data_IF_161734864518
#
_entry.id   IF_161734864518
#
_cell.length_a   1.000
_cell.length_b   1.000
_cell.length_c   1.000
_cell.angle_alpha   90.00
_cell.angle_beta   90.00
_cell.angle_gamma   90.00
#
_symmetry.space_group_name_H-M   'P 1'
#
loop_
_entity.id
_entity.type
_entity.pdbx_description
1 polymer ?
#
# COMPACT_ATOMS: atom_id res chain seq x y z
N UNK A 1 -22.03 -56.30 -6.76
CA UNK A 1 -21.13 -55.36 -6.94
C UNK A 1 -21.83 -54.48 -5.88
N UNK A 2 -20.64 -53.68 -5.31
CA UNK A 2 -20.96 -52.97 -4.38
C UNK A 2 -21.47 -51.19 -5.05
N UNK A 3 -22.94 -51.02 -4.73
CA UNK A 3 -23.28 -49.63 -5.22
C UNK A 3 -22.19 -47.86 -4.75
N UNK A 4 -21.63 -47.55 -5.53
CA UNK A 4 -20.52 -47.02 -5.80
C UNK A 4 -21.27 -45.45 -5.52
N UNK A 5 -21.60 -44.75 -3.94
CA UNK A 5 -22.36 -44.01 -3.74
C UNK A 5 -21.51 -42.41 -4.20
N UNK A 6 -22.28 -41.85 -5.33
CA UNK A 6 -21.57 -40.47 -6.19
C UNK A 6 -21.92 -39.31 -5.63
N UNK A 7 -23.24 -39.36 -4.03
CA UNK A 7 -23.54 -37.99 -3.22
C UNK A 7 -22.64 -37.02 -3.23
N UNK A 8 -21.25 -37.15 -3.00
CA UNK A 8 -20.05 -36.71 -2.95
C UNK A 8 -19.69 -36.05 -4.04
N UNK A 9 -20.31 -36.03 -5.25
CA UNK A 9 -20.19 -35.27 -6.67
C UNK A 9 -20.78 -33.67 -6.72
N UNK A 10 -21.81 -34.36 -5.80
CA UNK A 10 -22.70 -32.76 -5.62
C UNK A 10 -22.41 -31.72 -4.41
N UNK A 11 -21.06 -32.03 -3.83
CA UNK A 11 -20.86 -31.34 -3.28
C UNK A 11 -19.67 -30.24 -4.13
N UNK A 12 -18.73 -31.10 -5.59
CA UNK A 12 -17.94 -29.71 -6.25
C UNK A 12 -19.04 -28.97 -6.61
N UNK A 13 -19.95 -28.65 -6.87
CA UNK A 13 -20.42 -26.80 -7.44
C UNK A 13 -20.76 -26.46 -6.36
N UNK A 14 -21.02 -26.74 -4.71
CA UNK A 14 -21.38 -26.29 -3.89
C UNK A 14 -19.78 -25.23 -3.27
N UNK A 15 -18.89 -26.82 -3.66
CA UNK A 15 -18.05 -25.83 -3.05
C UNK A 15 -17.01 -24.39 -4.17
N UNK A 16 -17.28 -24.73 -5.43
CA UNK A 16 -16.69 -24.13 -5.94
C UNK A 16 -17.99 -22.40 -6.09
N UNK A 17 -18.97 -22.49 -5.34
CA UNK A 17 -19.60 -21.31 -5.11
C UNK A 17 -19.37 -21.06 -4.14
N UNK A 18 -19.17 -21.41 -2.96
CA UNK A 18 -18.35 -21.23 -2.01
C UNK A 18 -16.96 -20.59 -1.92
N UNK A 19 -16.06 -20.70 -3.57
CA UNK A 19 -14.83 -20.58 -4.02
C UNK A 19 -15.05 -19.17 -4.32
N UNK A 20 -16.16 -18.93 -4.99
CA UNK A 20 -15.77 -17.72 -6.30
C UNK A 20 -16.50 -16.46 -4.76
N UNK A 21 -17.28 -17.11 -3.80
CA UNK A 21 -18.21 -15.85 -2.80
C UNK A 21 -16.81 -15.46 -1.91
N UNK A 22 -15.87 -16.19 -1.46
CA UNK A 22 -14.97 -15.72 -0.91
C UNK A 22 -13.80 -15.13 -1.87
N UNK A 23 -13.70 -15.85 -3.07
CA UNK A 23 -12.66 -15.32 -3.81
C UNK A 23 -13.17 -13.31 -4.17
N UNK A 24 -14.51 -12.93 -4.33
CA UNK A 24 -15.01 -11.71 -4.24
C UNK A 24 -14.58 -11.15 -2.95
N UNK A 25 -14.87 -12.06 -1.77
CA UNK A 25 -14.97 -11.05 -0.40
C UNK A 25 -13.58 -10.56 -0.30
N UNK A 26 -12.56 -11.26 -0.76
CA UNK A 26 -11.29 -11.25 -0.35
C UNK A 26 -10.51 -10.10 -1.81
N UNK A 27 -11.61 -10.35 -3.09
CA UNK A 27 -11.29 -8.66 -3.77
C UNK A 27 -11.53 -7.24 -3.29
N UNK A 28 -12.79 -7.49 -2.37
CA UNK A 28 -13.59 -6.21 -1.95
C UNK A 28 -12.75 -5.76 -1.03
N UNK A 29 -12.15 -6.59 0.14
CA UNK A 29 -11.35 -6.57 1.22
C UNK A 29 -9.63 -5.56 0.52
N UNK A 30 -9.19 -6.25 -0.51
CA UNK A 30 -8.52 -5.79 -0.84
C UNK A 30 -8.70 -4.20 -1.66
N UNK A 31 -9.46 -3.93 -2.23
CA UNK A 31 -9.86 -2.53 -2.67
C UNK A 31 -10.21 -1.62 -1.26
N UNK A 32 -10.48 -2.35 -0.53
CA UNK A 32 -10.78 -1.33 1.00
C UNK A 32 -9.49 -1.44 1.34
N UNK A 33 -8.19 -2.23 1.69
CA UNK A 33 -6.73 -2.33 1.71
C UNK A 33 -5.63 -1.25 1.17
N UNK A 34 -6.19 -1.19 -0.09
CA UNK A 34 -5.24 -0.48 -0.98
C UNK A 34 -5.28 0.81 -0.43
N UNK A 35 -4.25 1.45 -0.10
CA UNK A 35 -3.67 2.67 0.44
C UNK A 35 -4.28 3.45 -0.72
N UNK A 36 -4.70 4.94 -0.09
CA UNK A 36 -5.15 5.81 -1.39
C UNK A 36 -3.98 6.41 -1.75
N UNK A 37 -2.35 6.42 -1.09
CA UNK A 37 -1.49 7.11 -1.75
C UNK A 37 -0.61 5.82 -1.73
N UNK A 38 0.75 5.51 -2.56
CA UNK A 38 1.65 5.44 -2.18
C UNK A 38 2.71 6.45 -1.75
N UNK A 39 2.72 6.32 -0.39
CA UNK A 39 3.87 6.64 0.13
C UNK A 39 5.16 6.53 0.16
N UNK A 40 5.41 5.74 -0.93
CA UNK A 40 7.00 5.44 -1.84
C UNK A 40 7.20 6.89 -2.30
N UNK A 41 6.43 6.90 -3.23
CA UNK A 41 6.52 8.10 -3.91
C UNK A 41 5.98 9.25 -4.02
N UNK A 42 7.02 10.32 -4.04
CA UNK A 42 6.96 11.97 -4.16
C UNK A 42 5.45 12.34 -4.21
N UNK A 43 5.61 12.20 -5.87
CA UNK A 43 3.94 12.45 -5.91
C UNK A 43 2.63 12.29 -5.34
N UNK A 44 2.79 11.13 -4.23
CA UNK A 44 1.70 10.84 -3.57
C UNK A 44 1.85 11.20 -1.87
N UNK A 45 3.11 11.34 -1.84
CA UNK A 45 3.33 11.69 -0.38
C UNK A 45 3.31 13.35 -0.42
N UNK A 46 3.53 14.23 -1.34
CA UNK A 46 2.99 15.73 -1.52
C UNK A 46 1.45 15.81 -1.27
N UNK A 47 0.71 14.96 -1.52
CA UNK A 47 -0.88 15.06 -1.90
C UNK A 47 -1.45 14.45 -0.22
N UNK A 48 -0.94 13.57 -0.19
CA UNK A 48 -0.77 13.02 1.35
C UNK A 48 -0.31 13.84 2.42
N UNK A 49 0.64 14.85 2.07
CA UNK A 49 1.15 15.53 3.04
C UNK A 49 0.35 17.07 2.98
N UNK A 50 -0.57 17.24 2.27
CA UNK A 50 -1.07 18.44 1.31
C UNK A 50 -0.04 19.57 1.67
N UNK A 51 0.86 19.39 0.91
CA UNK A 51 2.18 20.73 0.58
C UNK A 51 2.80 20.34 -0.84
N UNK A 52 2.85 21.52 -1.47
CA UNK A 52 3.62 21.72 -2.41
C UNK A 52 4.95 21.10 -3.05
N UNK A 53 5.43 20.79 -4.17
CA UNK A 53 6.47 20.15 -3.99
C UNK A 53 8.02 21.19 -3.60
N UNK A 54 8.00 22.21 -3.63
CA UNK A 54 8.90 23.04 -3.43
C UNK A 54 8.65 23.30 -1.83
N UNK A 55 7.67 22.98 -0.74
CA UNK A 55 7.80 22.32 0.32
C UNK A 55 8.59 21.58 0.81
N UNK A 56 7.97 20.23 -0.34
CA UNK A 56 8.62 18.68 0.25
C UNK A 56 10.48 19.21 -0.04
N UNK A 57 10.41 19.97 -1.07
CA UNK A 57 12.03 20.27 -1.45
C UNK A 57 13.02 20.86 -0.11
N UNK A 58 12.40 22.09 0.33
CA UNK A 58 12.89 22.68 1.50
C UNK A 58 12.67 21.66 2.36
N UNK A 59 11.64 21.23 3.11
CA UNK A 59 12.10 20.20 3.98
C UNK A 59 13.35 19.33 3.69
N UNK A 60 13.14 18.67 2.70
CA UNK A 60 14.63 17.82 2.62
C UNK A 60 16.02 18.48 2.57
N UNK A 61 16.13 19.80 2.12
CA UNK A 61 17.08 20.53 2.31
C UNK A 61 17.36 21.21 3.62
N UNK A 62 16.74 21.42 4.44
CA UNK A 62 16.49 21.74 5.27
C UNK A 62 16.39 20.94 6.17
N UNK A 63 16.31 19.64 6.43
CA UNK A 63 16.64 18.40 6.95
C UNK A 63 15.37 18.07 8.23
N UNK A 64 14.12 18.71 7.75
CA UNK A 64 12.93 18.07 8.20
C UNK A 64 12.78 16.64 8.07
N UNK A 65 12.74 16.39 6.78
CA UNK A 65 12.75 14.87 6.27
C UNK A 65 14.38 14.68 6.41
N UNK A 66 14.84 13.64 7.35
CA UNK A 66 15.97 12.58 7.41
C UNK A 66 16.13 11.90 6.44
N UNK A 67 17.65 12.02 5.89
CA UNK A 67 17.88 10.30 5.07
C UNK A 67 18.18 9.51 5.94
N UNK A 68 17.98 8.22 5.40
CA UNK A 68 18.30 7.32 6.20
C UNK A 68 16.78 6.84 7.18
N UNK A 69 15.95 7.91 7.44
CA UNK A 69 14.73 7.42 8.38
C UNK A 69 13.36 7.69 7.76
N UNK A 70 13.09 8.84 7.06
CA UNK A 70 11.87 9.39 6.20
C UNK A 70 12.27 8.98 4.96
N UNK A 71 13.40 9.44 4.24
CA UNK A 71 13.52 8.59 2.49
C UNK A 71 14.61 8.23 2.49
N UNK A 72 15.21 7.27 1.53
CA UNK A 72 16.29 6.57 1.06
C UNK A 72 16.49 7.08 -0.68
N UNK A 73 18.38 7.41 -0.87
CA UNK A 73 17.94 7.57 -2.07
C UNK A 73 18.78 6.36 -3.07
N UNK A 74 18.16 5.63 -3.64
CA UNK A 74 19.02 4.71 -4.67
C UNK A 74 19.32 5.27 -5.53
N UNK A 75 20.59 4.91 -6.25
CA UNK A 75 20.70 4.81 -7.70
C UNK A 75 20.71 3.69 -8.66
N UNK A 76 19.64 4.01 -9.51
CA UNK A 76 19.51 2.58 -10.63
C UNK A 76 19.58 3.94 -11.97
N UNK A 77 19.98 2.72 -12.43
CA UNK A 77 20.58 3.66 -14.27
C UNK A 77 21.16 4.44 -13.94
N UNK A 78 21.94 4.90 -13.39
CA UNK A 78 22.37 6.64 -13.61
C UNK A 78 21.46 7.40 -13.29
N UNK A 79 20.70 7.48 -12.46
CA UNK A 79 19.80 8.02 -12.23
C UNK A 79 19.62 7.98 -10.76
N UNK A 80 19.51 9.27 -9.84
CA UNK A 80 18.95 9.57 -8.48
C UNK A 80 17.28 9.06 -8.37
N UNK A 81 17.06 8.42 -7.44
CA UNK A 81 15.68 8.23 -7.07
C UNK A 81 15.30 8.59 -5.54
N UNK A 82 14.45 9.14 -5.49
CA UNK A 82 14.31 9.28 -3.64
C UNK A 82 13.32 8.22 -3.12
N UNK A 83 13.35 7.49 -2.32
CA UNK A 83 12.50 6.78 -1.98
C UNK A 83 11.82 6.88 -0.82
N UNK A 84 10.79 7.64 -0.14
CA UNK A 84 10.23 7.48 0.82
C UNK A 84 9.74 6.23 1.45
N UNK A 85 10.38 6.42 3.13
CA UNK A 85 9.55 5.63 3.99
C UNK A 85 7.94 5.90 4.43
N UNK A 86 7.23 4.84 4.02
CA UNK A 86 5.51 5.02 4.44
C UNK A 86 5.21 5.27 5.61
N UNK A 87 5.80 4.61 6.73
CA UNK A 87 5.72 4.79 8.01
C UNK A 87 6.23 6.22 8.94
N UNK A 88 7.42 6.57 8.18
CA UNK A 88 7.85 7.57 9.07
C UNK A 88 7.07 8.97 7.98
N UNK A 89 6.42 8.86 7.03
CA UNK A 89 5.92 9.78 6.58
C UNK A 89 4.37 10.43 7.05
N UNK A 90 3.99 9.08 7.92
CA UNK A 90 2.50 8.72 8.61
C UNK A 90 2.57 9.55 9.67
N UNK A 91 4.18 8.90 10.27
CA UNK A 91 4.39 9.48 11.61
C UNK A 91 4.70 11.01 11.55
N UNK A 92 5.12 11.20 10.19
CA UNK A 92 5.51 13.02 10.13
C UNK A 92 4.62 13.60 10.68
N UNK A 93 3.28 13.30 9.51
CA UNK A 93 1.70 13.98 9.64
C UNK A 93 0.87 14.21 10.45
N UNK A 94 1.32 12.95 11.44
CA UNK A 94 0.28 12.49 12.73
C UNK A 94 1.37 13.51 13.96
N UNK A 95 2.13 13.72 13.87
CA UNK A 95 2.71 14.95 15.19
C UNK A 95 2.68 16.49 14.22
N UNK A 96 2.99 16.45 13.03
CA UNK A 96 2.70 17.80 12.46
C UNK A 96 1.00 18.12 13.04
N UNK A 97 -0.05 17.71 13.10
CA UNK A 97 -1.20 17.80 13.26
C UNK A 97 -1.87 18.06 14.52
N UNK A 98 -0.96 17.33 15.03
CA UNK A 98 -1.17 17.29 16.85
C UNK A 98 -0.15 19.16 17.45
N UNK A 99 0.43 19.66 16.61
CA UNK A 99 1.23 20.74 16.65
C UNK A 99 0.39 22.13 16.57
#
# INVERSE_FOLDING_TARGET
>A
MSAVDFSSLDLIPKMLEKMEEMQTELTELRQQLKPKYDLTKRADVKIYLNISDCTLDRYIRIGVLKKGYHYHRELKNKTSRIIFVSSAIEEFKAIKEKR
#
